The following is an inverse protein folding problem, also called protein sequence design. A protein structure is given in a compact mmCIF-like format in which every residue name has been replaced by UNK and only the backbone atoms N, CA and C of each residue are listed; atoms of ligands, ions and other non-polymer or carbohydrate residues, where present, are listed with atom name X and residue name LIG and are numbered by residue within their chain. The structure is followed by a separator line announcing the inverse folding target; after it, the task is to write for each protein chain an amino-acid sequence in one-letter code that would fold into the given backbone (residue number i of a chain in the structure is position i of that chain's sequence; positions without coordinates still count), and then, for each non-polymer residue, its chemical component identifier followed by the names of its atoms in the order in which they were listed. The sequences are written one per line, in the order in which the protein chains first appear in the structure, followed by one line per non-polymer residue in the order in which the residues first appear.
data_IF_319709403616
#
_entry.id   IF_319709403616
#
_cell.length_a   1.000
_cell.length_b   1.000
_cell.length_c   1.000
_cell.angle_alpha   90.00
_cell.angle_beta   90.00
_cell.angle_gamma   90.00
#
_symmetry.space_group_name_H-M   'P 1'
#
loop_
_entity.id
_entity.type
_entity.pdbx_description
1 polymer ?
#
# COMPACT_ATOMS: atom_id res chain seq x y z
N UNK A 1 -17.38 0.72 -2.78
CA UNK A 1 -15.89 0.17 -2.61
C UNK A 1 -15.33 -1.17 -3.19
N UNK A 2 -15.62 -2.04 -3.58
CA UNK A 2 -15.21 -2.95 -4.63
C UNK A 2 -14.87 -2.61 -5.87
N UNK A 3 -14.89 -1.59 -6.75
CA UNK A 3 -14.76 -1.07 -8.13
C UNK A 3 -13.52 -0.11 -7.73
N UNK A 4 -13.08 0.75 -6.74
CA UNK A 4 -11.90 1.35 -6.42
C UNK A 4 -10.68 -0.04 -5.73
N UNK A 5 -10.86 -1.08 -5.43
CA UNK A 5 -10.21 -1.96 -5.19
C UNK A 5 -9.50 -2.84 -6.40
N UNK A 6 -10.68 -3.03 -7.37
CA UNK A 6 -10.46 -3.62 -8.77
C UNK A 6 -9.75 -2.48 -9.58
N UNK A 7 -9.99 -1.54 -9.62
CA UNK A 7 -8.82 -0.53 -10.19
C UNK A 7 -7.38 -0.14 -9.39
N UNK A 8 -7.14 -0.41 -8.43
CA UNK A 8 -6.63 -1.13 -7.65
C UNK A 8 -5.55 -2.08 -7.74
N UNK A 9 -5.94 -2.90 -7.77
CA UNK A 9 -5.38 -4.39 -8.79
C UNK A 9 -4.98 -4.08 -10.27
N UNK A 10 -5.46 -3.94 -10.97
CA UNK A 10 -5.80 -3.70 -12.32
C UNK A 10 -4.14 -2.53 -12.45
N UNK A 11 -4.22 -1.18 -11.82
CA UNK A 11 -3.28 -0.55 -11.75
C UNK A 11 -1.93 -0.92 -11.20
N UNK A 12 -1.78 -2.18 -10.90
CA UNK A 12 -0.70 -2.94 -9.95
C UNK A 12 -0.30 -3.47 -11.26
N UNK A 13 -1.41 -4.42 -11.43
CA UNK A 13 -0.79 -5.07 -12.80
C UNK A 13 -0.29 -4.26 -13.69
N UNK A 14 -1.00 -3.35 -14.44
CA UNK A 14 -0.18 -2.29 -15.22
C UNK A 14 1.22 -2.08 -15.41
N UNK A 15 1.13 -1.55 -13.63
CA UNK A 15 2.63 -0.93 -13.00
C UNK A 15 3.82 -2.10 -13.24
N UNK A 16 3.44 -3.33 -13.27
CA UNK A 16 4.28 -4.26 -13.60
C UNK A 16 4.81 -5.13 -14.96
N UNK A 17 3.83 -5.01 -15.44
CA UNK A 17 3.97 -5.25 -16.60
C UNK A 17 4.06 -4.16 -17.96
N UNK A 18 3.95 -3.08 -17.34
CA UNK A 18 4.53 -1.19 -18.34
C UNK A 18 5.18 -0.71 -17.20
N UNK A 19 6.80 -0.79 -17.07
CA UNK A 19 7.10 -0.06 -15.83
C UNK A 19 8.14 1.25 -16.46
N UNK A 20 8.23 0.91 -17.50
CA UNK A 20 8.56 2.44 -18.31
C UNK A 20 7.60 3.22 -18.12
N UNK A 21 6.50 2.90 -19.13
CA UNK A 21 5.06 3.66 -19.11
C UNK A 21 4.66 4.23 -17.63
N UNK A 22 4.87 3.12 -17.15
CA UNK A 22 4.05 3.70 -15.71
C UNK A 22 4.77 4.97 -14.53
N UNK A 23 6.28 4.66 -15.13
CA UNK A 23 7.29 5.68 -14.91
C UNK A 23 7.14 7.32 -14.91
N UNK A 24 6.66 6.99 -16.70
CA UNK A 24 6.30 8.30 -17.15
C UNK A 24 5.30 8.97 -16.59
N UNK A 25 3.75 7.81 -16.69
CA UNK A 25 2.56 8.64 -15.74
C UNK A 25 2.62 9.20 -14.69
N UNK A 26 3.81 8.55 -13.31
CA UNK A 26 4.00 9.34 -12.31
C UNK A 26 5.08 10.62 -12.39
N UNK A 27 5.83 10.18 -13.13
CA UNK A 27 6.78 11.16 -13.31
C UNK A 27 5.87 12.62 -13.72
N UNK A 28 5.28 12.63 -14.66
CA UNK A 28 3.86 13.96 -15.45
C UNK A 28 3.57 13.75 -14.18
N UNK A 29 2.41 13.02 -13.62
CA UNK A 29 2.13 13.58 -12.39
C UNK A 29 2.42 14.35 -11.46
N UNK A 30 3.94 13.93 -11.27
CA UNK A 30 4.28 14.53 -10.06
C UNK A 30 5.24 15.87 -10.40
N UNK A 31 4.98 16.17 -11.74
CA UNK A 31 6.15 17.36 -12.54
C UNK A 31 7.80 16.62 -11.69
N UNK A 32 7.99 15.47 -11.81
CA UNK A 32 9.66 15.56 -11.51
C UNK A 32 10.10 14.85 -12.82
N UNK A 33 11.28 15.28 -12.98
CA UNK A 33 12.12 14.97 -13.96
C UNK A 33 12.62 13.10 -13.66
N UNK A 34 12.83 12.03 -14.74
CA UNK A 34 12.56 11.15 -14.90
C UNK A 34 13.79 10.24 -13.92
N UNK A 35 15.04 11.13 -13.98
CA UNK A 35 16.54 10.23 -13.55
C UNK A 35 15.79 10.74 -11.92
N UNK A 36 15.40 11.41 -11.45
CA UNK A 36 14.63 11.39 -10.12
C UNK A 36 14.16 10.16 -9.93
N UNK A 37 12.68 9.86 -10.51
CA UNK A 37 12.06 9.08 -10.63
C UNK A 37 12.92 7.67 -10.62
N UNK A 38 14.03 7.39 -11.52
CA UNK A 38 14.16 6.43 -11.39
C UNK A 38 15.30 5.16 -10.71
N UNK A 39 15.71 6.82 -9.88
CA UNK A 39 16.27 5.95 -8.84
C UNK A 39 15.13 5.10 -7.50
N UNK A 40 14.33 6.16 -7.14
CA UNK A 40 13.09 6.14 -6.06
C UNK A 40 12.76 4.85 -6.87
N UNK A 41 12.34 4.41 -7.64
CA UNK A 41 11.31 3.18 -8.41
C UNK A 41 11.71 2.00 -7.74
N UNK A 42 13.26 1.82 -8.17
CA UNK A 42 14.09 0.10 -7.68
C UNK A 42 13.68 0.35 -5.95
N UNK A 43 13.11 0.86 -5.47
CA UNK A 43 13.16 0.78 -3.57
C UNK A 43 11.80 0.60 -3.55
N UNK A 44 11.01 0.91 -4.60
CA UNK A 44 9.30 0.76 -4.09
C UNK A 44 9.00 -0.87 -4.83
N UNK A 45 7.98 -1.18 -4.04
CA UNK A 45 7.11 -2.80 -3.95
C UNK A 45 5.67 -2.32 -3.96
N UNK A 46 5.46 -2.33 -5.38
CA UNK A 46 3.78 -2.35 -5.72
C UNK A 46 2.94 -3.64 -5.19
N UNK A 47 2.40 -3.80 -4.25
CA UNK A 47 1.26 -4.63 -4.01
C UNK A 47 0.38 -4.42 -3.12
N UNK A 48 -0.66 -4.72 -3.91
CA UNK A 48 -1.97 -4.93 -3.28
C UNK A 48 -2.77 -6.13 -2.02
N UNK A 49 -2.29 -5.89 -0.53
CA UNK A 49 -2.43 -7.17 0.52
C UNK A 49 -3.07 -6.80 1.49
N UNK A 50 -4.15 -7.28 2.20
CA UNK A 50 -3.49 -7.29 3.77
C UNK A 50 -3.18 -8.37 4.57
N UNK A 51 -2.04 -8.06 5.01
CA UNK A 51 -1.13 -8.91 5.22
C UNK A 51 -0.13 -9.16 6.89
N UNK A 52 0.05 -10.21 7.69
CA UNK A 52 0.59 -10.21 8.95
C UNK A 52 2.00 -8.77 9.07
N UNK A 53 2.51 -8.82 7.75
CA UNK A 53 3.33 -7.53 7.39
C UNK A 53 2.44 -5.93 7.71
N UNK A 54 1.82 -5.91 7.06
CA UNK A 54 0.81 -4.57 7.42
C UNK A 54 0.62 -4.73 8.56
N UNK A 55 0.19 -5.14 9.59
CA UNK A 55 0.17 -5.39 10.84
C UNK A 55 0.84 -5.14 11.70
N UNK A 56 2.20 -5.66 11.61
CA UNK A 56 3.29 -5.46 12.26
C UNK A 56 3.83 -4.22 12.13
N UNK A 57 3.81 -3.73 10.62
CA UNK A 57 4.19 -2.44 10.36
C UNK A 57 3.63 -1.28 11.36
N UNK A 58 1.90 -1.44 11.21
CA UNK A 58 1.04 -0.62 11.85
C UNK A 58 1.24 -0.62 13.64
N UNK A 59 1.35 -1.78 14.33
CA UNK A 59 1.90 -2.18 15.74
C UNK A 59 3.36 -1.34 15.97
N UNK A 60 4.62 -1.26 14.93
CA UNK A 60 4.85 -0.92 15.02
C UNK A 60 5.03 0.69 15.40
N UNK A 61 4.84 0.87 13.66
CA UNK A 61 4.37 2.45 13.61
C UNK A 61 3.72 3.27 15.15
N UNK A 62 2.88 2.80 15.65
CA UNK A 62 2.11 2.97 17.03
C UNK A 62 2.98 2.70 18.17
N UNK A 63 3.44 1.93 18.36
CA UNK A 63 4.45 1.87 19.24
C UNK A 63 5.37 3.25 19.78
N UNK A 64 6.02 3.17 18.25
CA UNK A 64 6.96 4.53 17.98
C UNK A 64 6.24 5.64 18.10
N UNK A 65 5.49 5.90 17.84
CA UNK A 65 4.74 6.91 17.81
C UNK A 65 4.26 7.60 19.58
N UNK A 66 4.12 6.71 20.04
CA UNK A 66 3.72 6.80 21.22
C UNK A 66 4.94 6.76 22.06
N UNK A 67 6.13 6.35 22.07
CA UNK A 67 7.33 6.25 22.43
C UNK A 67 7.73 7.87 22.41
N UNK A 68 7.48 8.51 21.24
CA UNK A 68 8.22 9.14 20.69
C UNK A 68 7.15 10.69 21.29
N UNK A 69 6.46 10.62 21.99
CA UNK A 69 5.30 11.40 22.78
C UNK A 69 4.14 12.39 21.24
N UNK A 70 4.55 11.21 20.21
CA UNK A 70 3.85 12.11 18.37
C UNK A 70 1.92 11.62 18.83
N UNK A 71 1.36 10.83 19.99
CA UNK A 71 0.35 10.63 19.33
C UNK A 71 -0.13 10.53 21.26
N UNK A 72 -1.45 10.84 21.74
CA UNK A 72 -1.83 9.97 23.01
C UNK A 72 -3.25 9.06 22.66
N UNK A 73 -3.02 8.38 24.23
CA UNK A 73 -4.15 7.53 24.69
C UNK A 73 -3.76 6.00 24.21
N UNK A 74 -4.98 5.27 23.65
CA UNK A 74 -4.64 3.72 24.07
C UNK A 74 -4.31 3.15 22.48
N UNK A 75 -3.11 1.90 22.23
CA UNK A 75 -3.34 1.57 20.96
C UNK A 75 -4.65 1.28 20.22
N UNK A 76 -5.06 1.40 18.75
CA UNK A 76 -6.21 1.02 18.29
C UNK A 76 -6.28 -0.93 17.97
N UNK A 77 -7.25 -1.30 18.76
CA UNK A 77 -7.27 -2.74 17.92
C UNK A 77 -6.93 -2.90 16.18
N UNK A 78 -5.77 -2.75 15.67
CA UNK A 78 -6.20 -2.70 14.57
C UNK A 78 -6.30 -3.69 12.85
N UNK A 79 -6.40 -4.83 13.71
CA UNK A 79 -7.13 -6.45 13.46
C UNK A 79 -8.92 -5.96 12.83
N UNK A 80 -9.29 -5.56 13.93
CA UNK A 80 -10.79 -4.93 13.71
C UNK A 80 -10.76 -3.82 12.97
N UNK A 81 -10.11 -2.95 12.50
CA UNK A 81 -10.29 -1.92 11.63
C UNK A 81 -10.11 -2.46 10.05
N UNK A 82 -9.11 -3.56 10.02
CA UNK A 82 -9.10 -4.31 8.30
C UNK A 82 -10.09 -4.86 8.52
N UNK A 83 -10.70 -4.48 6.99
CA UNK A 83 -11.97 -5.66 6.40
C UNK A 83 -11.15 -6.00 5.20
N UNK A 84 -11.16 -7.86 5.11
CA UNK A 84 -10.83 -8.36 4.05
C UNK A 84 -11.63 -8.29 2.80
N UNK A 85 -13.26 -8.65 3.04
CA UNK A 85 -14.25 -8.72 1.70
C UNK A 85 -13.71 -7.94 0.98
N UNK A 86 -14.04 -6.54 0.84
CA UNK A 86 -13.60 -5.50 -0.45
C UNK A 86 -12.35 -6.26 -1.28
N UNK A 87 -11.42 -6.75 -0.67
CA UNK A 87 -9.99 -7.44 -0.73
C UNK A 87 -10.49 -8.56 -2.22
N UNK A 88 -11.01 -9.29 -1.08
CA UNK A 88 -11.19 -10.93 -1.89
C UNK A 88 -12.30 -10.71 -2.89
N UNK A 89 -13.11 -9.34 -2.62
CA UNK A 89 -14.35 -9.68 -3.65
C UNK A 89 -13.77 -8.71 -5.14
N UNK A 90 -12.88 -8.27 -4.94
CA UNK A 90 -12.50 -7.18 -6.17
C UNK A 90 -11.49 -8.03 -6.75
N UNK A 91 -10.45 -8.94 -6.19
CA UNK A 91 -9.49 -9.30 -6.58
C UNK A 91 -9.36 -10.81 -6.82
N UNK A 92 -10.35 -11.86 -5.79
CA UNK A 92 -10.18 -12.96 -5.88
C UNK A 92 -8.90 -13.54 -5.00
N UNK A 93 -8.08 -12.56 -4.50
CA UNK A 93 -7.05 -13.04 -3.57
C UNK A 93 -7.39 -12.97 -2.23
N UNK A 94 -6.72 -13.91 -1.22
CA UNK A 94 -7.06 -14.19 0.06
C UNK A 94 -6.44 -13.51 0.71
N UNK A 95 -7.25 -12.90 1.66
CA UNK A 95 -6.53 -12.61 3.00
C UNK A 95 -5.37 -13.11 3.42
N UNK A 96 -3.88 -12.47 3.59
CA UNK A 96 -2.97 -13.43 4.48
C UNK A 96 -2.70 -12.74 5.59
N UNK A 97 -3.98 -11.88 6.33
CA UNK A 97 -4.16 -12.33 7.91
C UNK A 97 -4.06 -13.51 8.56
N UNK A 98 -2.98 -13.80 9.28
CA UNK A 98 -3.77 -15.55 10.24
C UNK A 98 -4.22 -14.98 11.44
#
# INVERSE_FOLDING_TARGET
MRQVIAGLNDAIDYIHLHPDESKTVVADYLSIPDNQLAWLWQDYLFRLSLSDALLLSLKNQAMWAREAGLVAGTEPGFRRLLNPGPLTEATHKASLLK
#
